data_IF_265387622801
#
_entry.id   IF_265387622801
#
_cell.length_a   1.000
_cell.length_b   1.000
_cell.length_c   1.000
_cell.angle_alpha   90.00
_cell.angle_beta   90.00
_cell.angle_gamma   90.00
#
_symmetry.space_group_name_H-M   'P 1'
#
loop_
_entity.id
_entity.type
_entity.pdbx_description
1 polymer ?
#
# COMPACT_ATOMS: atom_id res chain seq x y z
N UNK A 1 28.00 -0.22 2.57
CA UNK A 1 26.29 1.11 2.74
C UNK A 1 26.14 1.37 1.73
N UNK A 2 25.07 1.41 1.29
CA UNK A 2 24.40 1.69 -0.32
C UNK A 2 24.70 3.13 -0.40
N UNK A 3 24.66 3.54 -1.28
CA UNK A 3 25.12 5.19 -1.54
C UNK A 3 23.89 5.59 -1.63
N UNK A 4 23.71 7.38 -1.22
CA UNK A 4 22.58 8.10 -0.67
C UNK A 4 21.45 8.07 -1.57
N UNK A 5 21.96 8.23 -3.29
CA UNK A 5 21.11 8.56 -4.00
C UNK A 5 20.42 6.80 -4.54
N UNK A 6 20.99 5.77 -4.21
CA UNK A 6 20.69 4.06 -3.56
C UNK A 6 18.99 4.10 -2.60
N UNK A 7 19.54 4.90 -1.56
CA UNK A 7 18.42 4.28 -0.92
C UNK A 7 17.34 5.71 -0.55
N UNK A 8 17.75 6.81 -1.20
CA UNK A 8 16.93 7.71 -1.75
C UNK A 8 15.39 6.90 -2.86
N UNK A 9 16.13 6.12 -3.49
CA UNK A 9 15.50 6.13 -4.32
C UNK A 9 14.59 4.89 -4.57
N UNK A 10 14.97 4.12 -3.15
CA UNK A 10 14.46 2.50 -2.53
C UNK A 10 13.12 3.49 -1.68
N UNK A 11 13.20 4.51 -0.55
CA UNK A 11 12.62 5.35 -0.12
C UNK A 11 11.40 6.29 -1.19
N UNK A 12 11.86 6.52 -2.25
CA UNK A 12 10.66 7.01 -3.03
C UNK A 12 9.81 5.56 -3.44
N UNK A 13 10.55 4.53 -3.97
CA UNK A 13 9.80 3.38 -4.51
C UNK A 13 8.41 3.32 -2.96
N UNK A 14 9.03 3.00 -2.14
CA UNK A 14 8.60 2.59 -0.95
C UNK A 14 6.86 3.88 -0.94
N UNK A 15 7.55 5.28 -1.01
CA UNK A 15 6.89 6.33 -0.79
C UNK A 15 5.63 6.53 -1.77
N UNK A 16 6.05 6.06 -3.25
CA UNK A 16 4.96 5.77 -3.76
C UNK A 16 3.91 4.71 -3.67
N UNK A 17 4.45 3.67 -3.39
CA UNK A 17 3.35 2.44 -3.08
C UNK A 17 2.46 2.68 -1.66
N UNK A 18 2.94 3.29 -0.99
CA UNK A 18 2.37 3.63 0.59
C UNK A 18 0.97 4.87 0.04
N UNK A 19 1.38 5.78 -0.56
CA UNK A 19 0.06 6.62 -1.41
C UNK A 19 -0.61 6.44 -2.21
N UNK A 20 -0.18 5.28 -3.16
CA UNK A 20 -0.94 4.17 -4.14
C UNK A 20 -1.72 3.70 -2.86
N UNK A 21 -1.32 2.90 -2.25
CA UNK A 21 -1.90 2.08 -0.99
C UNK A 21 -3.01 3.14 -0.45
N UNK A 22 -2.77 4.53 0.31
CA UNK A 22 -4.06 5.01 0.50
C UNK A 22 -4.89 5.91 -0.08
N UNK A 23 -4.48 5.87 -1.44
CA UNK A 23 -5.96 6.37 -2.33
C UNK A 23 -6.81 4.88 -2.40
N UNK A 24 -5.92 3.35 -2.57
CA UNK A 24 -6.87 2.52 -3.35
C UNK A 24 -7.76 1.96 -1.87
N UNK A 25 -7.21 2.46 -0.42
CA UNK A 25 -8.22 1.67 0.31
C UNK A 25 -8.78 2.82 0.87
N UNK A 26 -8.54 4.29 0.47
CA UNK A 26 -9.89 4.72 0.10
C UNK A 26 -10.86 4.87 -0.87
N UNK A 27 -10.99 4.67 -1.48
CA UNK A 27 -11.77 3.90 -2.59
C UNK A 27 -12.51 2.89 -2.64
N UNK A 28 -11.53 1.81 -2.24
CA UNK A 28 -12.02 0.61 -1.21
C UNK A 28 -13.27 0.67 -0.51
N UNK A 29 -13.48 1.71 0.55
CA UNK A 29 -14.06 1.93 1.70
C UNK A 29 -15.19 2.66 0.85
N UNK A 30 -15.26 3.58 0.34
CA UNK A 30 -16.50 3.81 -0.47
C UNK A 30 -17.22 2.86 -1.02
N UNK A 31 -17.13 1.99 -1.81
CA UNK A 31 -17.58 0.74 -2.49
C UNK A 31 -17.80 -0.22 -1.95
N UNK A 32 -17.09 -1.02 -0.69
CA UNK A 32 -18.19 -1.64 0.48
C UNK A 32 -19.31 -1.17 1.27
N UNK A 33 -19.84 -2.28 1.43
CA UNK A 33 -21.46 -1.85 2.07
C UNK A 33 -20.83 -2.35 3.79
N UNK A 34 -20.63 -3.44 3.58
CA UNK A 34 -19.99 -3.83 5.19
C UNK A 34 -19.44 -2.95 6.13
N UNK A 35 -19.77 -2.49 7.20
CA UNK A 35 -19.16 -1.77 8.18
C UNK A 35 -17.92 -1.93 9.23
N UNK A 36 -17.63 -3.27 8.55
CA UNK A 36 -16.34 -4.29 9.13
C UNK A 36 -15.37 -3.93 7.88
N UNK A 37 -15.90 -4.13 7.34
CA UNK A 37 -14.70 -3.55 5.52
C UNK A 37 -14.73 -2.07 5.55
N UNK A 38 -15.47 -1.40 5.67
CA UNK A 38 -15.21 0.30 5.41
C UNK A 38 -14.60 0.37 6.49
N UNK A 39 -14.67 0.01 8.00
CA UNK A 39 -13.53 0.40 8.69
C UNK A 39 -12.11 -0.30 8.47
N UNK A 40 -12.05 -1.38 8.11
CA UNK A 40 -10.87 -1.90 7.93
C UNK A 40 -9.72 -1.45 6.88
N UNK A 41 -10.40 -0.96 5.74
CA UNK A 41 -9.78 0.23 4.61
C UNK A 41 -9.66 1.22 5.37
N UNK A 42 -10.42 1.85 5.79
CA UNK A 42 -9.92 3.66 6.20
C UNK A 42 -8.91 3.46 7.18
N UNK A 43 -8.68 2.32 8.39
CA UNK A 43 -7.62 2.64 9.19
C UNK A 43 -6.31 2.22 7.90
N UNK A 44 -6.67 0.99 7.25
CA UNK A 44 -5.58 0.94 6.30
C UNK A 44 -4.93 2.54 5.61
N UNK A 45 -5.98 2.91 5.08
CA UNK A 45 -5.61 4.28 4.59
C UNK A 45 -4.57 5.52 5.32
N UNK A 46 -5.38 5.19 6.62
CA UNK A 46 -4.16 5.90 7.52
C UNK A 46 -3.44 5.77 8.10
N UNK A 47 -3.00 4.12 7.93
CA UNK A 47 -1.45 3.16 8.07
C UNK A 47 -0.67 3.86 7.28
N UNK A 48 -0.99 3.48 5.78
CA UNK A 48 -0.99 4.25 4.99
C UNK A 48 0.05 5.90 4.24
N UNK A 49 -1.07 6.38 4.87
CA UNK A 49 -0.50 8.35 4.78
C UNK A 49 0.27 8.18 6.43
N UNK A 50 0.65 7.52 7.07
CA UNK A 50 1.41 7.35 8.25
C UNK A 50 2.87 7.14 7.88
N UNK A 51 2.77 6.16 6.50
CA UNK A 51 4.21 5.74 6.50
C UNK A 51 4.53 6.15 5.54
N UNK A 52 3.96 6.90 4.55
CA UNK A 52 3.90 8.08 3.63
C UNK A 52 4.70 9.10 4.04
N UNK A 53 4.51 9.65 4.98
CA UNK A 53 4.84 10.90 5.93
C UNK A 53 6.24 10.05 6.70
N UNK A 54 6.58 9.42 7.33
CA UNK A 54 7.27 8.62 7.97
C UNK A 54 8.81 8.16 6.65
N UNK A 55 8.32 7.91 5.14
CA UNK A 55 9.38 7.72 4.41
C UNK A 55 9.87 9.18 3.82
N UNK A 56 8.98 10.07 3.78
CA UNK A 56 9.26 11.99 3.42
C UNK A 56 10.19 12.06 3.98
N UNK A 57 9.86 11.97 5.30
CA UNK A 57 11.26 12.27 6.60
C UNK A 57 12.69 11.92 6.34
N UNK A 58 12.83 10.68 6.25
CA UNK A 58 13.74 9.76 5.38
C UNK A 58 14.40 10.26 3.97
N UNK A 59 13.54 10.22 3.44
CA UNK A 59 14.47 11.04 1.98
C UNK A 59 14.90 11.83 2.13
N UNK A 60 13.90 13.13 2.99
CA UNK A 60 14.48 14.60 3.07
C UNK A 60 15.71 14.46 3.79
N UNK A 61 15.87 13.42 5.30
CA UNK A 61 16.98 13.53 5.61
C UNK A 61 18.19 12.95 4.96
N UNK A 62 18.47 11.98 3.82
CA UNK A 62 19.21 11.46 2.87
C UNK A 62 19.93 12.41 1.94
N UNK A 63 19.01 14.08 1.91
CA UNK A 63 19.19 14.60 0.97
C UNK A 63 18.58 14.68 -0.69
N UNK A 64 17.42 13.97 -0.44
CA UNK A 64 16.72 13.59 -1.33
C UNK A 64 15.30 14.51 -1.65
N UNK A 65 14.27 14.78 -2.54
CA UNK A 65 13.06 15.07 -2.92
C UNK A 65 12.11 13.94 -3.01
N UNK A 66 11.12 14.10 -1.82
CA UNK A 66 10.23 12.88 -1.77
C UNK A 66 9.21 12.88 -3.18
N UNK A 67 9.11 11.81 -3.85
CA UNK A 67 8.21 11.72 -5.04
C UNK A 67 7.22 12.08 -4.89
N UNK A 68 6.04 13.28 -5.46
CA UNK A 68 5.09 13.96 -5.49
C UNK A 68 4.05 12.98 -5.98
N UNK A 69 4.22 11.83 -5.81
CA UNK A 69 2.81 10.85 -6.08
C UNK A 69 2.55 11.18 -7.58
N UNK A 70 3.23 10.39 -8.62
CA UNK A 70 2.57 11.44 -10.00
C UNK A 70 3.13 10.68 -11.27
N UNK A 71 4.35 9.85 -11.03
CA UNK A 71 4.65 8.72 -11.57
C UNK A 71 3.76 8.34 -12.99
N UNK A 72 4.10 8.34 -14.11
CA UNK A 72 3.17 7.66 -15.02
C UNK A 72 2.99 6.40 -15.12
N UNK A 73 3.72 5.67 -13.98
CA UNK A 73 3.53 4.17 -13.77
C UNK A 73 2.79 4.60 -12.43
N UNK A 74 2.75 5.00 -11.48
CA UNK A 74 2.03 5.59 -10.05
C UNK A 74 0.42 5.44 -10.65
N UNK A 75 0.20 6.31 -11.97
CA UNK A 75 -0.87 6.49 -12.84
C UNK A 75 -1.41 5.40 -13.66
N UNK A 76 -0.72 4.57 -14.29
CA UNK A 76 -1.60 3.35 -14.42
C UNK A 76 -1.29 2.69 -13.40
N UNK A 77 -0.68 2.29 -12.29
CA UNK A 77 -1.26 1.94 -11.10
C UNK A 77 -2.83 2.56 -10.60
N UNK A 78 -2.86 4.05 -10.61
CA UNK A 78 -4.32 4.55 -10.42
C UNK A 78 -5.22 4.23 -11.58
N UNK A 79 -4.92 3.54 -12.47
CA UNK A 79 -5.50 2.80 -13.34
C UNK A 79 -6.54 1.53 -12.71
N UNK A 80 -6.17 0.95 -11.58
CA UNK A 80 -7.00 -0.31 -10.82
C UNK A 80 -8.61 0.62 -11.36
N UNK A 81 -8.55 1.82 -11.03
CA UNK A 81 -9.84 2.75 -10.09
C UNK A 81 -10.53 2.25 -11.92
N UNK A 82 -9.95 2.61 -13.06
CA UNK A 82 -11.50 2.02 -13.95
C UNK A 82 -12.02 0.41 -13.94
N UNK A 83 -11.48 -0.13 -12.99
CA UNK A 83 -11.78 -1.48 -12.89
C UNK A 83 -13.47 -2.00 -12.49
N UNK A 84 -14.53 -0.96 -12.06
CA UNK A 84 -15.81 -1.12 -11.59
C UNK A 84 -16.82 -0.47 -11.80
N UNK A 85 -16.56 0.42 -13.44
CA UNK A 85 -17.61 1.17 -13.99
C UNK A 85 -18.69 0.95 -14.39
N UNK A 86 -18.96 -0.81 -15.15
CA UNK A 86 -19.63 -1.32 -15.69
C UNK A 86 -20.12 -2.41 -15.37
N UNK A 87 -21.11 -2.47 -14.73
CA UNK A 87 -22.59 -3.20 -14.78
C UNK A 87 -22.46 -4.87 -14.01
N UNK A 88 -23.19 -4.38 -12.73
CA UNK A 88 -23.31 -5.26 -11.82
C UNK A 88 -23.07 -6.64 -11.38
N UNK A 89 -21.76 -6.56 -11.04
CA UNK A 89 -20.79 -7.81 -10.80
C UNK A 89 -20.25 -7.65 -9.92
N UNK A 90 -20.06 -6.40 -8.49
CA UNK A 90 -19.27 -6.09 -7.86
C UNK A 90 -20.05 -6.25 -6.38
N UNK A 91 -19.91 -7.67 -6.18
CA UNK A 91 -19.88 -8.00 -4.71
C UNK A 91 -18.59 -7.37 -4.08
N UNK A 92 -18.81 -7.10 -2.96
CA UNK A 92 -18.17 -6.89 -2.03
C UNK A 92 -16.71 -7.89 -2.03
N UNK A 93 -16.95 -9.57 -1.92
CA UNK A 93 -15.96 -9.69 -1.99
C UNK A 93 -14.99 -10.06 -3.37
N UNK A 94 -15.49 -9.36 -4.43
CA UNK A 94 -14.37 -9.18 -5.56
C UNK A 94 -14.40 -7.57 -5.03
N UNK A 95 -13.92 -7.02 -4.74
CA UNK A 95 -13.28 -5.82 -3.88
C UNK A 95 -12.05 -6.04 -2.64
N UNK A 96 -12.93 -7.12 -2.14
CA UNK A 96 -11.65 -7.78 -0.94
C UNK A 96 -10.88 -8.56 -1.81
N UNK A 97 -10.79 -9.73 -2.71
CA UNK A 97 -10.41 -10.29 -3.75
C UNK A 97 -9.39 -9.06 -4.44
N UNK A 98 -9.07 -7.95 -5.23
CA UNK A 98 -8.92 -7.20 -5.78
C UNK A 98 -7.88 -6.24 -4.42
N UNK A 99 -8.14 -5.99 -3.58
CA UNK A 99 -7.81 -5.74 -2.60
C UNK A 99 -6.52 -6.42 -1.91
N UNK A 100 -6.40 -7.71 -1.98
CA UNK A 100 -5.72 -8.62 -1.34
C UNK A 100 -4.49 -8.50 -2.53
N UNK A 101 -4.63 -8.70 -3.68
CA UNK A 101 -3.62 -8.75 -5.01
C UNK A 101 -2.57 -7.25 -4.98
N UNK A 102 -3.27 -6.17 -4.62
CA UNK A 102 -2.53 -5.22 -4.07
C UNK A 102 -1.62 -5.28 -2.98
N UNK A 103 -2.54 -5.51 -2.21
CA UNK A 103 -1.39 -6.04 -0.98
C UNK A 103 0.05 -6.81 -1.27
N UNK A 104 -0.48 -7.90 -1.92
CA UNK A 104 0.81 -8.68 -2.32
C UNK A 104 1.55 -8.26 -2.77
N UNK A 105 1.25 -6.89 -3.94
CA UNK A 105 1.92 -6.36 -4.78
C UNK A 105 2.98 -5.24 -4.06
N UNK A 106 2.38 -4.66 -2.73
CA UNK A 106 3.05 -3.63 -2.02
C UNK A 106 3.98 -4.39 -0.93
N UNK A 107 3.70 -5.90 -0.19
CA UNK A 107 4.38 -6.36 0.50
C UNK A 107 5.53 -6.95 -0.53
N UNK A 108 5.48 -7.28 -1.82
CA UNK A 108 6.85 -7.59 -2.73
C UNK A 108 8.07 -6.81 -2.82
N UNK A 109 7.10 -5.07 -2.97
CA UNK A 109 8.04 -3.87 -2.99
C UNK A 109 8.91 -3.77 -1.43
N UNK A 110 8.27 -4.21 -0.72
CA UNK A 110 8.99 -3.81 0.87
C UNK A 110 10.04 -4.95 0.82
N UNK A 111 9.64 -6.16 0.40
CA UNK A 111 10.52 -7.14 0.63
C UNK A 111 11.78 -6.52 -0.27
N UNK A 112 11.64 -6.84 -1.83
CA UNK A 112 12.77 -5.64 -2.75
C UNK A 112 13.55 -4.88 -2.11
N UNK A 113 13.16 -4.07 -1.07
CA UNK A 113 13.95 -3.04 -0.31
C UNK A 113 14.50 -3.67 0.44
N UNK A 114 13.95 -4.33 1.30
CA UNK A 114 14.78 -4.97 2.50
C UNK A 114 16.15 -5.84 2.40
N UNK A 115 16.36 -6.45 0.84
CA UNK A 115 17.02 -6.94 0.09
C UNK A 115 18.40 -5.88 -0.18
N UNK A 116 18.42 -4.09 -0.28
CA UNK A 116 18.99 -3.74 -0.56
C UNK A 116 20.06 -3.42 0.85
N UNK A 117 21.49 -2.83 0.59
CA UNK A 117 22.24 -2.70 1.91
C UNK A 117 21.40 -1.12 2.58
N UNK A 118 20.35 -1.50 2.93
CA UNK A 118 19.79 -0.04 3.89
C UNK A 118 20.84 0.09 4.83
N UNK A 119 21.20 1.76 5.06
CA UNK A 119 21.41 2.15 6.69
C UNK A 119 20.51 1.73 7.65
N UNK A 120 20.65 1.19 8.90
CA UNK A 120 20.31 1.00 10.04
C UNK A 120 18.59 1.41 10.53
N UNK A 121 18.72 2.59 10.54
CA UNK A 121 17.52 3.21 10.80
C UNK A 121 16.32 3.27 9.40
N UNK A 122 17.07 3.62 8.64
CA UNK A 122 16.23 3.21 7.27
C UNK A 122 15.40 1.72 7.01
N UNK A 123 16.37 0.67 7.85
CA UNK A 123 16.28 -0.51 7.77
C UNK A 123 15.14 -0.83 8.46
N UNK A 124 15.10 0.05 9.58
CA UNK A 124 14.09 -0.04 11.06
C UNK A 124 12.76 0.28 10.71
N UNK A 125 12.89 1.15 9.69
CA UNK A 125 10.99 1.56 9.34
C UNK A 125 10.81 1.30 8.40
N UNK A 126 11.85 0.20 7.28
CA UNK A 126 11.02 -0.74 5.99
C UNK A 126 10.82 -1.96 6.72
N UNK A 127 11.51 -2.41 7.63
CA UNK A 127 10.94 -3.81 7.97
C UNK A 127 9.79 -3.17 9.22
N UNK A 128 9.24 -2.25 9.91
CA UNK A 128 8.38 -2.27 10.58
C UNK A 128 7.14 -2.07 9.84
N UNK A 129 7.47 -1.11 8.52
CA UNK A 129 5.98 -1.08 7.72
C UNK A 129 5.72 -2.67 6.97
N UNK A 130 6.64 -3.17 6.72
CA UNK A 130 6.74 -4.44 5.70
C UNK A 130 6.05 -5.79 6.85
N UNK A 131 6.27 -5.79 8.03
CA UNK A 131 5.49 -6.28 9.22
C UNK A 131 3.79 -5.70 9.11
N UNK A 132 3.84 -4.22 8.92
CA UNK A 132 2.56 -3.61 9.45
C UNK A 132 1.39 -4.38 8.07
N UNK A 133 2.28 -3.46 6.49
CA UNK A 133 1.69 -4.37 4.98
C UNK A 133 1.35 -6.31 5.10
N UNK A 134 2.23 -6.46 5.90
CA UNK A 134 2.02 -8.14 5.64
C UNK A 134 0.62 -8.35 6.40
N UNK A 135 0.11 -7.66 8.09
CA UNK A 135 -0.86 -7.98 8.91
C UNK A 135 -1.66 -7.69 8.51
N UNK A 136 -1.75 -6.31 7.41
CA UNK A 136 -3.07 -5.48 7.09
C UNK A 136 -3.36 -6.56 5.55
N UNK A 137 -2.17 -6.80 4.78
CA UNK A 137 -2.73 -8.56 4.28
C UNK A 137 -3.43 -9.43 4.53
N UNK A 138 -3.17 -10.00 5.71
CA UNK A 138 -3.68 -11.14 6.36
C UNK A 138 -4.75 -10.83 6.86
N UNK A 139 -5.58 -9.60 7.13
CA UNK A 139 -6.69 -9.28 7.70
C UNK A 139 -7.68 -9.15 6.83
N UNK A 140 -7.51 -8.52 5.82
CA UNK A 140 -7.74 -8.77 4.36
C UNK A 140 -8.38 -9.88 3.32
N UNK A 141 -7.59 -11.16 3.68
CA UNK A 141 -7.60 -12.12 3.17
C UNK A 141 -8.49 -13.04 4.13
N UNK A 142 -8.31 -12.95 5.74
CA UNK A 142 -9.22 -13.16 6.61
C UNK A 142 -11.10 -12.81 6.05
N UNK A 143 -10.80 -11.47 6.13
CA UNK A 143 -12.22 -10.95 5.84
C UNK A 143 -13.23 -11.22 4.56
N UNK A 144 -12.03 -11.38 3.63
CA UNK A 144 -12.54 -12.11 2.44
C UNK A 144 -13.17 -13.29 2.27
N UNK A 145 -11.94 -14.41 2.88
CA UNK A 145 -12.33 -15.58 3.44
C UNK A 145 -13.85 -15.65 4.11
N UNK A 146 -14.35 -14.66 4.96
CA UNK A 146 -15.79 -14.73 5.74
C UNK A 146 -16.48 -14.68 4.94
N UNK A 147 -16.43 -13.22 4.02
CA UNK A 147 -17.13 -13.16 2.78
C UNK A 147 -17.79 -13.89 2.15
N UNK A 148 -16.74 -14.70 1.50
CA UNK A 148 -17.03 -16.00 0.13
C UNK A 148 -17.44 -17.43 0.95
N UNK A 149 -17.62 -17.35 2.64
CA UNK A 149 -18.43 -18.11 3.10
C UNK A 149 -19.84 -18.12 3.09
N UNK A 150 -20.57 -16.63 3.36
CA UNK A 150 -21.81 -16.11 3.46
C UNK A 150 -22.16 -15.51 2.26
N UNK A 151 -21.66 -16.21 0.82
CA UNK A 151 -22.47 -15.91 -0.05
C UNK A 151 -22.58 -16.84 -0.93
#
# INVERSE_FOLDING_TARGET
>A
MADNDQVISVLNDLLENARDGEYGFKTCAEQVESSGAKQLFADRAIGCAQAAQELEALVRQYGGEPADGGTAAGALHRGWVQIKGAVGADSELSILESCERGEDTAIARYRKALKEDLPADVRAVVEKQAAGAQKNHDQIRDLRNATRQQS
#
